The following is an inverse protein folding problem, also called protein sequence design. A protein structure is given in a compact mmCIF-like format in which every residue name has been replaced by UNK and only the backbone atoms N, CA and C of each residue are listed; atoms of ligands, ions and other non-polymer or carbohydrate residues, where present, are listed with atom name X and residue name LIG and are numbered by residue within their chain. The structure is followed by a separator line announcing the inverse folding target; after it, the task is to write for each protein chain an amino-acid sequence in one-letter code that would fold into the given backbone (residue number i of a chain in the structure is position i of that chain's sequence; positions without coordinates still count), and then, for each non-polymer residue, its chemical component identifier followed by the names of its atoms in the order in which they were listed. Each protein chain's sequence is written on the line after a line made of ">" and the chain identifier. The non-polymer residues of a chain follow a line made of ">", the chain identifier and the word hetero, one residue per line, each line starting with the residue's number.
data_IF_165544273684
#
_entry.id   IF_165544273684
#
_cell.length_a   1.000
_cell.length_b   1.000
_cell.length_c   1.000
_cell.angle_alpha   90.00
_cell.angle_beta   90.00
_cell.angle_gamma   90.00
#
_symmetry.space_group_name_H-M   'P 1'
#
loop_
_entity.id
_entity.type
_entity.pdbx_description
1 polymer ?
#
# COMPACT_ATOMS: atom_id res chain seq x y z
N UNK A 1 5.83 -6.99 -14.59
CA UNK A 1 5.03 -8.57 -14.25
C UNK A 1 3.25 -8.07 -13.51
N UNK A 2 2.58 -8.57 -14.47
CA UNK A 2 0.88 -8.45 -14.15
C UNK A 2 0.76 -8.41 -12.69
N UNK A 3 -0.55 -7.63 -11.79
CA UNK A 3 -0.71 -8.53 -11.16
C UNK A 3 -1.49 -10.11 -10.98
N UNK A 4 -1.99 -10.60 -11.99
CA UNK A 4 -2.65 -11.61 -11.76
C UNK A 4 -1.82 -12.75 -11.54
N UNK A 5 -0.40 -13.02 -11.87
CA UNK A 5 0.15 -14.31 -11.45
C UNK A 5 0.83 -14.14 -9.55
N UNK A 6 0.15 -13.40 -9.10
CA UNK A 6 0.40 -13.06 -7.79
C UNK A 6 -0.35 -13.47 -6.89
N UNK A 7 -1.76 -13.23 -7.14
CA UNK A 7 -3.18 -13.48 -6.45
C UNK A 7 -3.05 -14.56 -6.37
N UNK A 8 -3.45 -15.39 -4.46
CA UNK A 8 -3.87 -16.40 -4.08
C UNK A 8 -5.53 -16.70 -3.73
N UNK A 9 -5.85 -17.82 -3.39
CA UNK A 9 -7.44 -18.34 -3.42
C UNK A 9 -7.64 -17.30 -2.06
N UNK A 10 -7.03 -17.40 -1.13
CA UNK A 10 -7.26 -16.97 0.53
C UNK A 10 -7.56 -15.17 0.06
N UNK A 11 -7.11 -14.36 -1.19
CA UNK A 11 -6.91 -13.14 -1.00
C UNK A 11 -8.45 -12.17 -1.09
N UNK A 12 -8.52 -11.19 -0.40
CA UNK A 12 -9.52 -10.35 -1.22
C UNK A 12 -9.21 -8.70 -1.88
N UNK A 13 -9.43 -8.88 -3.42
CA UNK A 13 -8.55 -8.09 -3.99
C UNK A 13 -9.64 -6.59 -4.17
N UNK A 14 -9.44 -5.77 -3.55
CA UNK A 14 -9.67 -4.15 -4.18
C UNK A 14 -9.18 -3.81 -5.28
N UNK A 15 -10.25 -3.96 -6.15
CA UNK A 15 -10.09 -3.29 -7.50
C UNK A 15 -10.06 -1.75 -7.37
N UNK A 16 -9.68 -0.85 -8.30
CA UNK A 16 -9.60 0.80 -7.72
C UNK A 16 -9.98 0.84 -9.36
N UNK A 17 -10.41 1.75 -10.14
CA UNK A 17 -10.99 1.49 -11.06
C UNK A 17 -11.12 3.21 -11.60
N UNK A 18 -10.39 4.26 -11.85
CA UNK A 18 -10.36 5.56 -12.50
C UNK A 18 -11.40 5.60 -13.52
N UNK A 19 -11.60 6.88 -13.30
CA UNK A 19 -13.13 7.25 -14.38
C UNK A 19 -12.01 8.17 -15.45
N UNK A 20 -11.50 8.02 -16.68
CA UNK A 20 -11.42 8.72 -17.29
C UNK A 20 -12.37 9.55 -18.71
N UNK A 21 -11.76 10.85 -18.65
CA UNK A 21 -12.29 11.72 -19.82
C UNK A 21 -11.72 11.04 -21.10
N UNK A 22 -12.40 11.71 -22.06
CA UNK A 22 -12.28 11.63 -23.64
C UNK A 22 -10.61 11.82 -24.01
N UNK A 23 -9.90 12.40 -23.03
CA UNK A 23 -8.50 12.29 -23.18
C UNK A 23 -7.65 11.62 -22.26
N UNK A 24 -8.16 10.74 -21.76
CA UNK A 24 -7.52 10.20 -20.86
C UNK A 24 -7.11 10.69 -19.56
N UNK A 25 -7.47 11.64 -19.13
CA UNK A 25 -7.52 12.35 -18.02
C UNK A 25 -8.26 11.42 -16.82
N UNK A 26 -7.84 11.31 -15.53
CA UNK A 26 -8.13 11.06 -14.22
C UNK A 26 -9.29 12.38 -14.29
N UNK A 27 -10.89 11.87 -13.90
CA UNK A 27 -11.96 13.11 -13.72
C UNK A 27 -11.83 12.93 -11.98
N UNK A 28 -11.11 12.55 -11.28
CA UNK A 28 -11.19 12.63 -9.86
C UNK A 28 -12.28 11.27 -9.12
N UNK A 29 -13.13 10.27 -10.18
CA UNK A 29 -13.69 9.65 -9.79
C UNK A 29 -13.59 8.27 -10.12
N UNK A 30 -13.56 7.36 -8.91
CA UNK A 30 -13.37 6.02 -9.18
C UNK A 30 -14.28 5.24 -8.57
N UNK A 31 -14.50 3.88 -9.32
CA UNK A 31 -14.85 2.64 -8.97
C UNK A 31 -14.08 2.04 -8.42
N UNK A 32 -15.05 1.16 -7.34
CA UNK A 32 -14.03 0.25 -6.18
C UNK A 32 -14.84 -1.37 -6.27
N UNK A 33 -14.02 -1.94 -6.36
CA UNK A 33 -14.74 -3.55 -6.28
C UNK A 33 -13.94 -4.38 -5.53
N UNK A 34 -14.45 -5.09 -4.82
CA UNK A 34 -13.88 -6.06 -4.11
C UNK A 34 -13.94 -7.60 -4.76
N UNK A 35 -13.19 -8.25 -5.20
CA UNK A 35 -13.32 -9.34 -5.51
C UNK A 35 -12.28 -10.36 -4.68
N UNK A 36 -13.29 -11.70 -4.64
CA UNK A 36 -12.75 -12.92 -3.86
C UNK A 36 -12.70 -14.36 -4.85
N UNK A 37 -11.94 -15.15 -4.54
CA UNK A 37 -11.74 -16.55 -4.95
C UNK A 37 -13.27 -17.01 -4.96
N UNK A 38 -13.60 -17.72 -6.15
CA UNK A 38 -14.36 -18.84 -5.98
C UNK A 38 -14.21 -19.93 -5.07
N UNK A 39 -12.23 -20.01 -5.18
CA UNK A 39 -11.88 -21.12 -4.28
C UNK A 39 -11.34 -20.96 -2.72
N UNK A 40 -11.92 -19.66 -2.25
CA UNK A 40 -11.25 -19.31 -1.01
C UNK A 40 -11.26 -20.00 -0.17
N UNK A 41 -10.49 -20.73 1.01
CA UNK A 41 -10.10 -21.85 1.57
C UNK A 41 -10.75 -21.26 2.88
N UNK A 42 -11.10 -20.09 2.88
CA UNK A 42 -11.52 -19.25 4.41
C UNK A 42 -12.93 -20.27 4.93
N UNK A 43 -13.13 -20.47 6.25
CA UNK A 43 -14.49 -20.69 6.90
C UNK A 43 -15.56 -19.98 6.55
N UNK A 44 -16.52 -20.00 6.75
CA UNK A 44 -17.81 -19.02 6.52
C UNK A 44 -17.49 -17.66 7.83
N UNK A 45 -17.40 -18.26 8.77
CA UNK A 45 -16.90 -16.93 9.73
C UNK A 45 -15.90 -16.02 9.80
N UNK A 46 -14.76 -16.18 9.00
CA UNK A 46 -13.72 -15.76 8.73
C UNK A 46 -13.57 -15.12 7.45
N UNK A 47 -14.44 -16.07 6.54
CA UNK A 47 -14.69 -15.04 5.16
C UNK A 47 -15.32 -13.65 5.19
N UNK A 48 -16.58 -13.76 5.85
CA UNK A 48 -17.53 -12.83 6.06
C UNK A 48 -16.61 -11.56 7.40
N UNK A 49 -16.22 -12.06 8.12
CA UNK A 49 -15.40 -11.29 8.93
C UNK A 49 -14.56 -10.35 8.03
N UNK A 50 -13.26 -11.24 7.12
CA UNK A 50 -12.11 -10.42 6.61
C UNK A 50 -13.36 -9.63 5.08
N UNK A 51 -14.58 -10.20 4.70
CA UNK A 51 -15.60 -9.31 3.59
C UNK A 51 -15.86 -7.95 4.41
N UNK A 52 -16.67 -7.92 5.81
CA UNK A 52 -16.71 -6.83 6.32
C UNK A 52 -15.89 -5.82 6.86
N UNK A 53 -14.49 -6.27 6.74
CA UNK A 53 -13.72 -5.45 7.07
C UNK A 53 -13.22 -4.95 5.39
N UNK A 54 -13.37 -5.41 4.32
CA UNK A 54 -12.85 -5.03 3.47
C UNK A 54 -14.29 -4.26 2.62
N UNK A 55 -15.25 -4.13 3.15
CA UNK A 55 -16.44 -3.06 3.30
C UNK A 55 -16.44 -1.86 3.95
N UNK A 56 -15.79 -1.92 4.89
CA UNK A 56 -15.57 -0.89 6.08
C UNK A 56 -14.15 -0.48 5.69
N UNK A 57 -13.34 -0.72 5.26
CA UNK A 57 -12.70 -0.01 4.19
C UNK A 57 -12.86 0.56 3.30
N UNK A 58 -13.60 -0.23 1.96
CA UNK A 58 -14.33 0.57 0.86
C UNK A 58 -15.08 1.90 1.13
N UNK A 59 -16.29 2.02 2.47
CA UNK A 59 -16.94 3.05 2.70
C UNK A 59 -16.52 4.16 3.66
N UNK A 60 -15.28 3.84 3.93
CA UNK A 60 -14.38 5.24 4.41
C UNK A 60 -13.80 6.12 3.63
N UNK A 61 -14.38 5.54 2.13
CA UNK A 61 -13.88 6.45 0.67
C UNK A 61 -14.90 7.28 0.98
N UNK A 62 -16.32 7.11 1.02
CA UNK A 62 -17.55 7.72 0.77
C UNK A 62 -17.96 8.82 2.01
N UNK A 63 -17.05 8.28 3.84
CA UNK A 63 -16.70 9.01 4.62
C UNK A 63 -15.90 10.07 4.52
N UNK A 64 -14.75 9.87 4.03
CA UNK A 64 -13.46 11.22 3.31
C UNK A 64 -14.05 11.55 2.37
N UNK A 65 -15.17 11.69 1.77
CA UNK A 65 -15.47 12.17 0.80
C UNK A 65 -16.76 13.67 1.17
N UNK A 66 -17.84 13.11 2.50
CA UNK A 66 -18.24 14.01 3.45
C UNK A 66 -17.44 14.91 4.59
N UNK A 67 -16.26 14.21 5.04
CA UNK A 67 -15.44 14.62 6.35
C UNK A 67 -14.39 14.83 5.43
N UNK A 68 -13.61 16.35 5.26
CA UNK A 68 -12.92 16.77 4.86
C UNK A 68 -11.21 16.55 6.07
N UNK A 69 -12.16 16.84 7.39
CA UNK A 69 -10.81 16.44 8.12
C UNK A 69 -10.38 14.88 8.51
N UNK A 70 -11.45 14.01 8.20
CA UNK A 70 -11.14 13.01 8.17
C UNK A 70 -10.12 12.39 7.17
N UNK A 71 -10.58 13.49 5.85
CA UNK A 71 -9.55 12.77 4.89
C UNK A 71 -8.39 13.32 5.00
N UNK A 72 -8.07 14.76 5.80
CA UNK A 72 -6.46 15.10 5.63
C UNK A 72 -6.01 14.54 6.40
N UNK A 73 -6.49 14.27 8.14
CA UNK A 73 -6.00 13.02 8.74
C UNK A 73 -5.43 11.48 7.91
N UNK A 74 -6.63 11.21 7.48
CA UNK A 74 -6.02 9.68 6.91
C UNK A 74 -4.49 9.83 5.90
N UNK A 75 -4.47 11.25 4.80
CA UNK A 75 -3.42 11.35 4.06
C UNK A 75 -2.47 11.89 4.54
N UNK A 76 -2.51 12.45 5.86
CA UNK A 76 -0.94 12.53 7.03
C UNK A 76 -0.90 11.50 7.34
N UNK A 77 -1.71 10.72 7.68
CA UNK A 77 -0.97 8.69 8.55
C UNK A 77 -0.52 8.66 7.20
N UNK A 78 -1.20 8.79 5.81
CA UNK A 78 -0.56 8.02 5.01
C UNK A 78 0.90 8.14 4.69
N UNK A 79 0.99 9.40 4.21
CA UNK A 79 2.40 10.19 4.40
C UNK A 79 3.44 9.90 5.39
N UNK A 80 2.99 9.70 6.71
CA UNK A 80 3.80 8.96 7.71
C UNK A 80 4.08 7.64 7.77
N UNK A 81 3.62 7.23 7.50
CA UNK A 81 3.70 5.12 6.52
C UNK A 81 4.94 5.17 5.71
N UNK A 82 4.90 6.29 4.82
CA UNK A 82 5.38 6.21 3.49
C UNK A 82 6.92 6.59 3.63
N UNK A 83 7.12 7.28 5.18
CA UNK A 83 8.64 8.16 6.02
C UNK A 83 9.16 6.25 6.00
N UNK A 84 9.08 5.99 6.10
CA UNK A 84 9.82 4.83 6.99
C UNK A 84 11.07 4.74 6.18
N UNK A 85 12.49 4.34 7.13
CA UNK A 85 13.70 5.37 7.59
C UNK A 85 14.50 5.18 6.28
N UNK A 86 14.50 6.31 5.86
CA UNK A 86 16.15 6.54 4.81
C UNK A 86 17.40 6.14 5.92
N UNK A 87 18.02 5.16 5.67
CA UNK A 87 19.40 4.98 6.22
C UNK A 87 19.95 6.34 6.61
N UNK A 88 19.88 6.62 8.06
CA UNK A 88 20.67 7.74 8.85
C UNK A 88 22.35 7.18 8.23
N UNK A 89 22.82 7.98 7.52
CA UNK A 89 24.24 8.35 7.26
C UNK A 89 24.90 8.81 8.02
N UNK A 90 25.49 7.72 9.08
CA UNK A 90 26.82 8.09 9.85
C UNK A 90 27.74 8.92 9.02
N UNK A 91 27.70 10.11 8.72
CA UNK A 91 29.01 10.54 8.31
C UNK A 91 30.09 10.35 9.54
N UNK A 92 30.94 9.42 9.30
CA UNK A 92 32.04 8.57 9.98
C UNK A 92 32.93 9.69 10.20
N UNK A 93 34.04 10.65 9.17
CA UNK A 93 34.67 11.38 9.44
C UNK A 93 34.56 12.49 8.46
N UNK A 94 34.97 13.43 8.99
CA UNK A 94 35.65 14.53 7.46
C UNK A 94 36.89 14.83 7.55
N UNK A 95 37.87 14.42 6.48
CA UNK A 95 39.30 15.05 6.44
C UNK A 95 39.48 15.66 5.14
N UNK A 96 39.36 17.10 5.21
CA UNK A 96 38.87 17.36 4.00
C UNK A 96 38.17 17.63 2.92
N UNK A 97 38.25 17.55 1.96
CA UNK A 97 37.88 17.23 0.59
C UNK A 97 37.36 15.60 0.04
N UNK A 98 37.78 14.75 0.57
CA UNK A 98 37.41 13.81 0.59
C UNK A 98 35.99 13.21 1.19
N UNK A 99 34.93 12.53 0.90
CA UNK A 99 34.08 11.96 1.84
C UNK A 99 34.23 10.56 2.08
N UNK A 100 34.58 9.71 2.79
CA UNK A 100 34.57 8.27 3.26
C UNK A 100 32.58 7.58 3.59
N UNK A 101 32.41 7.52 2.43
CA UNK A 101 31.06 6.36 2.56
C UNK A 101 31.07 5.06 3.43
N UNK A 102 30.43 4.65 3.83
CA UNK A 102 30.90 3.31 4.48
C UNK A 102 29.18 2.62 4.61
N UNK A 103 29.22 1.71 3.35
CA UNK A 103 28.00 0.71 3.61
C UNK A 103 27.89 -0.53 4.08
N UNK A 104 26.89 -0.45 5.21
CA UNK A 104 26.90 -2.11 5.66
C UNK A 104 25.83 -3.12 4.75
N UNK A 105 26.54 -3.27 4.13
CA UNK A 105 25.48 -4.57 3.34
C UNK A 105 25.05 -5.73 4.57
N UNK A 106 24.34 -6.11 4.98
CA UNK A 106 23.58 -7.25 5.40
C UNK A 106 23.46 -8.04 4.30
N UNK A 107 24.48 -8.80 4.16
CA UNK A 107 24.96 -9.67 3.31
C UNK A 107 25.24 -11.05 4.38
N UNK A 108 24.19 -11.68 4.71
CA UNK A 108 24.28 -13.22 5.39
C UNK A 108 24.58 -14.18 4.98
N UNK A 109 25.79 -14.20 3.78
CA UNK A 109 26.39 -15.35 3.40
C UNK A 109 27.00 -16.28 3.87
N UNK A 110 26.15 -17.13 4.18
CA UNK A 110 25.78 -18.63 4.51
C UNK A 110 27.30 -19.06 3.65
N UNK A 111 28.60 -19.24 3.97
CA UNK A 111 29.08 -20.10 2.82
C UNK A 111 28.72 -21.58 3.26
N UNK A 112 28.52 -22.54 2.26
CA UNK A 112 28.65 -24.27 2.34
C UNK A 112 29.52 -24.49 1.03
#
# INVERSE_FOLDING_TARGET
>A
MSVGSKVLDEDFVICVRPQMDKHFNWTSEVNVFIMTSENNPLNDDDYYGVLDFCRALCATIAIMEKDEDLRKRAVKEAEEYEKEEKPKLKVVDKKDNVVLLSFESDNDNKLQ
#
